data_IF_862651005513
#
_entry.id   IF_862651005513
#
_cell.length_a   1.000
_cell.length_b   1.000
_cell.length_c   1.000
_cell.angle_alpha   90.00
_cell.angle_beta   90.00
_cell.angle_gamma   90.00
#
_symmetry.space_group_name_H-M   'P 1'
#
loop_
_entity.id
_entity.type
_entity.pdbx_description
1 polymer ?
#
# COMPACT_ATOMS: atom_id res chain seq x y z
N UNK A 1 14.50 -3.87 2.30
CA UNK A 1 13.25 -2.49 2.20
C UNK A 1 13.56 -1.32 2.04
N UNK A 2 12.62 -0.70 0.75
CA UNK A 2 12.65 0.76 0.46
C UNK A 2 11.06 1.28 0.41
N UNK A 3 10.75 1.69 1.09
CA UNK A 3 9.65 2.38 1.36
C UNK A 3 8.89 2.17 2.35
N UNK A 4 8.36 2.99 3.27
CA UNK A 4 7.30 3.14 4.32
C UNK A 4 6.30 4.56 3.83
N UNK A 5 5.29 3.80 3.51
CA UNK A 5 4.06 5.41 3.97
C UNK A 5 3.33 4.77 4.64
N UNK A 6 3.31 5.85 6.00
CA UNK A 6 2.06 5.69 6.91
C UNK A 6 0.78 6.19 6.14
N UNK A 7 -0.28 6.18 6.29
CA UNK A 7 -1.49 6.24 6.14
C UNK A 7 -2.61 6.13 7.06
N UNK A 8 -3.84 7.53 7.01
CA UNK A 8 -4.46 7.59 7.84
C UNK A 8 -5.97 6.79 7.25
N UNK A 9 -6.43 5.99 7.41
CA UNK A 9 -7.88 5.34 7.16
C UNK A 9 -8.80 6.47 7.26
N UNK A 10 -9.67 6.61 5.77
CA UNK A 10 -10.53 7.59 5.87
C UNK A 10 -11.63 7.11 6.93
N UNK A 11 -12.39 8.03 6.98
CA UNK A 11 -13.79 8.09 7.95
C UNK A 11 -14.93 6.66 7.00
N UNK A 12 -15.53 5.66 7.73
CA UNK A 12 -16.21 4.63 6.87
C UNK A 12 -15.36 3.79 5.94
N UNK A 13 -14.62 3.87 5.79
CA UNK A 13 -13.49 3.49 4.72
C UNK A 13 -12.42 1.67 4.89
N UNK A 14 -12.90 1.90 6.57
CA UNK A 14 -12.09 0.60 6.95
C UNK A 14 -12.29 -1.04 6.79
N UNK A 15 -13.52 -0.98 6.80
CA UNK A 15 -14.34 -2.31 5.86
C UNK A 15 -13.71 -2.46 4.77
N UNK A 16 -13.88 -1.53 3.62
CA UNK A 16 -13.76 -1.77 2.04
C UNK A 16 -12.08 -1.91 2.08
N UNK A 17 -11.09 -1.49 2.52
CA UNK A 17 -10.03 -1.26 2.76
C UNK A 17 -9.72 -2.47 3.05
N UNK A 18 -9.97 -3.78 4.44
CA UNK A 18 -9.84 -5.03 5.10
C UNK A 18 -10.32 -5.92 3.94
N UNK A 19 -11.61 -5.82 3.09
CA UNK A 19 -12.30 -6.71 2.51
C UNK A 19 -11.46 -6.46 1.32
N UNK A 20 -10.55 -5.27 0.66
CA UNK A 20 -9.79 -5.55 -0.45
C UNK A 20 -8.95 -6.61 -0.28
N UNK A 21 -7.95 -5.63 0.99
CA UNK A 21 -6.46 -6.45 1.57
C UNK A 21 -6.99 -8.22 1.24
N UNK A 22 -8.03 -8.79 1.80
CA UNK A 22 -8.67 -9.65 2.14
C UNK A 22 -8.50 -10.70 0.69
N UNK A 23 -9.18 -9.94 -0.35
CA UNK A 23 -9.07 -9.90 -2.10
C UNK A 23 -8.00 -10.26 -2.16
N UNK A 24 -6.84 -9.39 -2.37
CA UNK A 24 -5.54 -9.81 -2.77
C UNK A 24 -4.60 -10.23 -2.11
N UNK A 25 -4.98 -11.11 -0.77
CA UNK A 25 -4.32 -12.22 -0.35
C UNK A 25 -5.07 -13.58 -0.25
N UNK A 26 -5.72 -13.38 -1.00
CA UNK A 26 -7.08 -14.73 -1.32
C UNK A 26 -7.26 -14.60 -2.67
N UNK A 27 -8.27 -14.88 -3.19
CA UNK A 27 -9.02 -15.18 -4.51
C UNK A 27 -7.64 -14.37 -5.70
N UNK A 28 -7.23 -13.08 -5.65
CA UNK A 28 -6.74 -12.66 -6.84
C UNK A 28 -5.12 -12.86 -6.33
N UNK A 29 -4.52 -13.28 -5.41
CA UNK A 29 -2.96 -13.41 -4.91
C UNK A 29 -2.18 -13.64 -5.73
N UNK A 30 -1.98 -14.79 -6.66
CA UNK A 30 -1.44 -15.24 -7.78
C UNK A 30 -1.57 -13.72 -9.18
N UNK A 31 -2.77 -13.13 -9.66
CA UNK A 31 -2.82 -12.17 -10.27
C UNK A 31 -1.98 -10.72 -9.91
N UNK A 32 -1.72 -10.71 -8.15
CA UNK A 32 -1.02 -9.39 -7.41
C UNK A 32 0.52 -9.83 -7.45
N UNK A 33 0.61 -11.11 -7.67
CA UNK A 33 1.90 -11.66 -7.38
C UNK A 33 2.85 -11.44 -8.69
N UNK A 34 1.84 -11.79 -9.80
CA UNK A 34 2.09 -11.70 -10.67
C UNK A 34 2.88 -9.86 -11.02
N UNK A 35 2.09 -9.27 -10.93
CA UNK A 35 2.63 -7.98 -10.92
C UNK A 35 4.19 -7.33 -10.15
N UNK A 36 4.42 -8.43 -9.31
CA UNK A 36 5.48 -7.84 -8.49
C UNK A 36 7.10 -7.88 -9.36
N UNK A 37 7.26 -8.47 -10.49
CA UNK A 37 8.34 -8.91 -11.29
C UNK A 37 8.48 -7.31 -11.93
N UNK A 38 7.46 -6.87 -12.37
CA UNK A 38 7.28 -5.23 -12.98
C UNK A 38 7.75 -4.63 -12.09
N UNK A 39 7.21 -4.70 -11.16
CA UNK A 39 7.51 -3.76 -9.80
C UNK A 39 8.71 -3.61 -9.03
N UNK A 40 9.86 -4.49 -9.13
CA UNK A 40 10.68 -4.82 -8.67
C UNK A 40 10.56 -5.41 -6.96
N UNK A 41 8.99 -5.40 -6.99
CA UNK A 41 9.16 -6.12 -5.22
C UNK A 41 9.29 -7.41 -5.62
N UNK A 42 9.62 -7.64 -3.72
CA UNK A 42 10.05 -9.16 -3.67
C UNK A 42 8.83 -9.74 -2.57
N UNK A 43 8.41 -8.42 -1.98
CA UNK A 43 7.25 -8.85 -0.78
C UNK A 43 6.83 -7.58 -0.46
N UNK A 44 5.51 -7.49 -0.48
CA UNK A 44 4.61 -6.34 0.05
C UNK A 44 3.69 -6.93 1.45
N UNK A 45 4.29 -6.07 2.58
CA UNK A 45 2.96 -5.66 3.67
C UNK A 45 2.77 -4.83 3.85
N UNK A 46 1.06 -4.89 4.29
CA UNK A 46 0.08 -3.36 4.83
C UNK A 46 -0.18 -3.88 6.47
N UNK A 47 0.48 -3.29 7.20
CA UNK A 47 0.12 -3.15 8.52
C UNK A 47 -0.87 -2.61 9.09
N UNK A 48 -2.04 -2.75 9.06
CA UNK A 48 -3.54 -1.83 9.84
C UNK A 48 -3.41 -1.87 11.06
N UNK A 49 -3.43 -0.68 12.11
CA UNK A 49 -3.38 -0.67 13.59
C UNK A 49 -4.18 0.30 13.95
N UNK A 50 -5.21 0.18 14.73
CA UNK A 50 -5.35 1.30 15.70
C UNK A 50 -5.14 2.46 16.80
N UNK A 51 -5.13 3.64 16.51
CA UNK A 51 -4.48 4.82 17.21
C UNK A 51 -5.36 4.90 18.29
N UNK A 52 -4.53 5.92 19.06
CA UNK A 52 -4.83 5.84 20.39
C UNK A 52 -6.78 6.54 20.57
N UNK A 53 -7.27 7.27 19.78
CA UNK A 53 -8.51 8.35 19.53
C UNK A 53 -9.21 7.39 18.52
N UNK A 54 -9.01 5.74 18.40
CA UNK A 54 -10.18 4.72 17.85
C UNK A 54 -9.89 5.11 16.48
N UNK A 55 -9.02 5.78 15.83
CA UNK A 55 -8.46 6.29 14.57
C UNK A 55 -7.77 4.68 13.50
N UNK A 56 -8.08 4.48 12.66
CA UNK A 56 -7.03 3.62 11.65
C UNK A 56 -6.00 4.04 11.18
N UNK A 57 -5.04 3.58 10.82
CA UNK A 57 -3.62 3.50 10.78
C UNK A 57 -3.16 2.28 9.59
N UNK A 58 -2.50 2.80 8.41
CA UNK A 58 -1.87 1.50 7.40
C UNK A 58 -0.46 1.99 7.29
N UNK A 59 0.54 1.42 7.42
CA UNK A 59 1.82 1.29 6.82
C UNK A 59 1.73 0.14 5.94
N UNK A 60 2.14 0.80 4.52
CA UNK A 60 2.64 -0.26 3.42
C UNK A 60 4.33 -0.42 3.84
N UNK A 61 4.87 -1.82 3.34
CA UNK A 61 6.05 -1.98 3.40
C UNK A 61 6.57 -2.75 2.40
N UNK A 62 7.56 -2.34 1.92
CA UNK A 62 7.93 -2.88 0.21
C UNK A 62 9.24 -3.64 0.80
N UNK A 63 9.53 -5.19 0.42
CA UNK A 63 11.12 -5.35 -0.14
C UNK A 63 10.67 -5.23 -1.53
N UNK A 64 12.42 -4.39 -1.90
CA UNK A 64 12.51 -4.45 -3.63
C UNK A 64 14.13 -4.73 -3.78
N UNK A 65 14.09 -5.80 -5.28
CA UNK A 65 15.24 -6.19 -5.13
C UNK A 65 16.22 -5.09 -6.22
N UNK A 66 15.37 -3.67 -6.45
CA UNK A 66 16.17 -3.29 -7.28
C UNK A 66 15.59 -1.31 -7.31
N UNK A 67 15.55 -1.16 -8.31
CA UNK A 67 14.39 0.24 -8.34
C UNK A 67 13.02 -0.06 -8.31
N UNK A 68 12.87 0.66 -7.03
CA UNK A 68 11.10 0.44 -7.22
C UNK A 68 10.44 1.66 -7.89
N UNK A 69 9.45 0.53 -8.71
CA UNK A 69 8.49 1.29 -9.95
C UNK A 69 7.11 1.18 -9.20
N UNK A 70 6.45 2.30 -9.73
CA UNK A 70 4.79 2.01 -9.31
C UNK A 70 4.15 0.97 -10.23
N UNK A 71 3.41 0.21 -10.12
CA UNK A 71 2.63 -0.69 -10.48
C UNK A 71 2.32 -0.75 -12.04
N UNK A 72 2.26 -1.43 -12.58
CA UNK A 72 2.04 -1.42 -13.94
C UNK A 72 0.54 -0.82 -14.63
N UNK A 73 0.46 0.49 -15.01
CA UNK A 73 -0.16 1.28 -15.29
C UNK A 73 -1.61 0.35 -16.30
N UNK A 74 -0.74 -0.74 -17.03
CA UNK A 74 -2.26 -1.43 -17.64
C UNK A 74 -2.67 -2.71 -17.34
N UNK A 75 -1.82 -3.12 -16.33
CA UNK A 75 -2.69 -4.46 -14.98
C UNK A 75 -4.02 -3.66 -14.24
N UNK A 76 -5.28 -4.39 -14.65
CA UNK A 76 -6.25 -3.78 -14.26
C UNK A 76 -6.24 -3.85 -12.46
N UNK A 77 -5.65 -5.02 -12.08
CA UNK A 77 -5.43 -5.26 -10.84
C UNK A 77 -4.80 -3.76 -9.80
N UNK A 78 -3.53 -3.38 -10.26
CA UNK A 78 -2.92 -2.25 -10.35
C UNK A 78 -3.76 -0.86 -10.01
N UNK A 79 -4.71 -0.93 -11.79
CA UNK A 79 -5.42 0.25 -11.27
C UNK A 79 -6.55 0.49 -10.21
N UNK A 80 -7.37 -1.11 -10.00
CA UNK A 80 -8.18 -1.15 -8.74
C UNK A 80 -7.37 -1.11 -7.90
N UNK A 81 -6.32 -1.50 -7.25
CA UNK A 81 -5.85 -1.37 -6.39
C UNK A 81 -5.23 0.44 -5.97
N UNK A 82 -5.00 1.30 -6.82
CA UNK A 82 -4.44 2.52 -6.69
C UNK A 82 -5.93 2.94 -6.91
N UNK A 83 -6.90 2.91 -7.10
CA UNK A 83 -8.30 3.43 -6.99
C UNK A 83 -8.70 3.34 -5.08
N UNK A 84 -8.54 1.72 -4.75
CA UNK A 84 -8.91 1.48 -3.76
C UNK A 84 -7.99 2.39 -2.29
N UNK A 85 -6.94 2.23 -2.54
CA UNK A 85 -5.95 3.11 -1.36
C UNK A 85 -6.52 4.18 -1.80
N UNK A 86 -6.93 5.26 -3.37
CA UNK A 86 -6.73 6.96 -2.80
C UNK A 86 -8.05 6.95 -2.55
N UNK A 87 -9.46 5.87 -2.78
CA UNK A 87 -10.47 6.17 -1.90
C UNK A 87 -10.45 5.94 0.15
N UNK A 88 -9.85 4.96 0.10
CA UNK A 88 -9.36 4.72 1.73
C UNK A 88 -8.60 5.12 2.14
N UNK A 89 -7.56 6.06 2.00
CA UNK A 89 -6.36 6.67 2.22
C UNK A 89 -6.26 8.29 2.39
N UNK A 90 -5.87 8.73 3.27
CA UNK A 90 -5.34 9.68 3.57
C UNK A 90 -3.83 10.01 3.95
N UNK A 91 -2.85 10.96 3.47
CA UNK A 91 -1.94 10.81 3.87
C UNK A 91 -1.96 11.39 5.47
N UNK A 92 -1.18 11.06 6.23
CA UNK A 92 -0.83 11.86 7.98
C UNK A 92 -0.06 12.77 7.89
N UNK A 93 0.65 13.78 6.88
CA UNK A 93 1.09 14.21 6.62
C UNK A 93 1.24 14.98 5.53
N UNK A 94 1.56 16.75 5.21
CA UNK A 94 1.17 16.93 3.41
C UNK A 94 2.23 16.71 2.63
N UNK A 95 3.69 15.71 3.47
CA UNK A 95 4.73 15.16 2.47
C UNK A 95 4.93 14.11 2.68
N UNK A 96 4.31 13.33 3.91
CA UNK A 96 4.61 12.23 4.20
C UNK A 96 6.29 12.18 4.82
N UNK A 97 6.67 12.40 5.90
CA UNK A 97 7.94 12.92 6.49
C UNK A 97 8.64 11.78 6.24
N UNK A 98 9.51 12.26 5.28
CA UNK A 98 11.06 11.70 5.01
C UNK A 98 11.96 12.24 5.88
N UNK A 99 12.57 11.91 7.50
CA UNK A 99 13.03 12.55 8.79
C UNK A 99 14.47 12.38 7.87
N UNK A 100 15.42 11.49 7.36
CA UNK A 100 16.34 10.98 7.11
C UNK A 100 15.98 10.04 5.74
N UNK A 101 16.80 10.61 4.36
CA UNK A 101 17.35 9.82 3.24
C UNK A 101 18.58 9.70 3.12
N UNK A 102 19.33 8.28 3.05
CA UNK A 102 20.92 8.41 2.74
C UNK A 102 20.92 8.39 0.84
N UNK A 103 19.84 8.40 0.53
CA UNK A 103 19.81 8.03 -0.98
C UNK A 103 19.47 9.12 -2.36
N UNK A 104 19.62 10.47 -1.32
CA UNK A 104 19.91 11.79 -2.43
C UNK A 104 21.29 12.00 -2.86
#
# INVERSE_FOLDING_TARGET
MKFSKLFKVREGKLDTLKDWFEVLSGDRKDEAIATFEYENVSREVFVLFQGHKGDHYVIGLNEVTGEHKKGDPEEKINQEHTMILKECLEPVSERGEILLDLGI
#
